data_IF_388880548259
#
_entry.id   IF_388880548259
#
_cell.length_a   1.000
_cell.length_b   1.000
_cell.length_c   1.000
_cell.angle_alpha   90.00
_cell.angle_beta   90.00
_cell.angle_gamma   90.00
#
_symmetry.space_group_name_H-M   'P 1'
#
loop_
_entity.id
_entity.type
_entity.pdbx_description
1 polymer ?
#
# COMPACT_ATOMS: atom_id res chain seq x y z
N UNK A 1 -0.77 -5.77 -18.98
CA UNK A 1 -2.28 -5.30 -18.90
C UNK A 1 -2.51 -4.57 -18.10
N UNK A 2 -3.08 -3.24 -18.32
CA UNK A 2 -3.26 -2.35 -16.67
C UNK A 2 -4.88 -2.81 -16.31
N UNK A 3 -4.76 -2.52 -14.71
CA UNK A 3 -6.22 -2.46 -14.40
C UNK A 3 -5.82 -1.35 -13.41
N UNK A 4 -7.42 -0.61 -12.78
CA UNK A 4 -7.87 0.19 -11.97
C UNK A 4 -7.89 -0.33 -10.44
N UNK A 5 -7.60 0.27 -9.81
CA UNK A 5 -7.94 -0.44 -8.20
C UNK A 5 -8.37 0.47 -7.44
N UNK A 6 -9.17 0.36 -6.27
CA UNK A 6 -9.65 1.59 -5.89
C UNK A 6 -9.20 1.25 -4.42
N UNK A 7 -9.19 2.30 -3.41
CA UNK A 7 -9.19 1.80 -1.86
C UNK A 7 -9.16 3.19 -1.18
N UNK A 8 -10.26 3.45 -0.46
CA UNK A 8 -10.49 4.44 0.55
C UNK A 8 -10.30 5.97 -0.37
N UNK A 9 -10.89 5.79 -1.72
CA UNK A 9 -10.43 7.30 -2.59
C UNK A 9 -9.73 7.54 -3.52
N UNK A 10 -8.47 6.23 -2.80
CA UNK A 10 -6.98 6.14 -3.65
C UNK A 10 -7.31 5.56 -4.92
N UNK A 11 -7.19 5.81 -6.07
CA UNK A 11 -6.74 5.08 -7.46
C UNK A 11 -5.50 4.64 -7.65
N UNK A 12 -5.37 3.66 -8.32
CA UNK A 12 -4.30 2.64 -8.22
C UNK A 12 -4.11 2.48 -9.66
N UNK A 13 -3.71 2.29 -10.48
CA UNK A 13 -2.89 1.90 -12.04
C UNK A 13 -2.27 0.61 -11.81
N UNK A 14 -2.22 -0.54 -11.93
CA UNK A 14 -1.47 -1.52 -11.74
C UNK A 14 -1.46 -2.45 -12.78
N UNK A 15 -0.36 -3.04 -13.09
CA UNK A 15 0.04 -3.84 -13.85
C UNK A 15 -0.60 -5.36 -13.17
N UNK A 16 -1.64 -6.05 -14.02
CA UNK A 16 -2.61 -7.28 -13.49
C UNK A 16 -1.90 -8.22 -12.88
N UNK A 17 -0.68 -8.24 -13.41
CA UNK A 17 0.59 -9.18 -12.33
C UNK A 17 1.02 -8.62 -11.33
N UNK A 18 0.63 -7.48 -10.82
CA UNK A 18 0.89 -7.15 -9.45
C UNK A 18 0.00 -6.93 -8.80
N UNK A 19 -1.32 -7.54 -9.03
CA UNK A 19 -2.79 -7.01 -8.41
C UNK A 19 -3.12 -7.69 -7.47
N UNK A 20 -1.83 -8.72 -6.89
CA UNK A 20 -1.80 -9.03 -5.37
C UNK A 20 -1.32 -8.57 -4.26
N UNK A 21 -0.22 -7.84 -5.09
CA UNK A 21 0.52 -7.14 -4.23
C UNK A 21 -0.50 -5.97 -3.28
N UNK A 22 -1.33 -5.29 -4.32
CA UNK A 22 -2.71 -4.13 -3.91
C UNK A 22 -3.38 -4.94 -3.12
N UNK A 23 -3.88 -6.45 -3.25
CA UNK A 23 -5.05 -6.96 -2.51
C UNK A 23 -3.89 -7.74 -1.06
N UNK A 24 -3.19 -7.65 -1.15
CA UNK A 24 -2.59 -8.23 0.64
C UNK A 24 -2.19 -6.90 1.12
N UNK A 25 -1.52 -6.20 0.93
CA UNK A 25 -1.23 -4.74 1.29
C UNK A 25 -2.98 -4.17 2.26
N UNK A 26 -3.85 -3.77 0.59
CA UNK A 26 -5.00 -2.77 1.58
C UNK A 26 -6.05 -3.58 1.72
N UNK A 27 -6.25 -4.97 1.34
CA UNK A 27 -7.15 -5.84 1.91
C UNK A 27 -6.88 -6.57 2.77
N UNK A 28 -5.94 -7.51 2.75
CA UNK A 28 -5.30 -8.44 4.10
C UNK A 28 -4.68 -7.55 5.12
N UNK A 29 -4.01 -6.44 4.64
CA UNK A 29 -3.43 -5.48 6.05
C UNK A 29 -1.98 -6.44 6.22
N UNK A 30 -1.40 -6.93 5.21
CA UNK A 30 0.09 -7.24 5.14
C UNK A 30 0.63 -6.88 6.37
N UNK A 31 0.62 -5.61 6.35
CA UNK A 31 1.57 -4.79 7.48
C UNK A 31 1.19 -4.45 8.78
N UNK A 32 -0.23 -4.74 8.66
CA UNK A 32 -1.31 -4.37 10.36
C UNK A 32 -0.56 -4.42 11.20
N UNK A 33 0.84 -5.93 11.29
CA UNK A 33 1.31 -6.12 12.78
C UNK A 33 1.88 -4.68 12.85
N UNK A 34 2.72 -4.23 12.15
CA UNK A 34 3.71 -3.09 12.64
C UNK A 34 3.10 -1.78 13.33
N UNK A 35 3.78 -1.65 14.59
CA UNK A 35 3.50 -0.35 15.11
C UNK A 35 3.86 0.92 15.12
N UNK A 36 4.24 1.74 13.65
CA UNK A 36 4.47 2.95 13.32
C UNK A 36 4.21 4.01 13.96
N UNK A 37 5.19 4.52 14.47
CA UNK A 37 4.71 6.12 15.22
C UNK A 37 4.74 7.26 14.26
N UNK A 38 4.29 8.39 14.34
CA UNK A 38 4.51 9.66 13.85
C UNK A 38 5.63 10.07 13.64
N UNK A 39 6.34 9.95 14.47
CA UNK A 39 8.81 10.32 14.43
C UNK A 39 9.65 9.33 13.63
N UNK A 40 8.82 7.65 13.79
CA UNK A 40 9.32 6.73 12.93
C UNK A 40 9.85 7.27 12.21
N UNK A 41 11.25 7.31 11.26
CA UNK A 41 11.81 7.52 9.96
C UNK A 41 11.55 5.89 9.36
N UNK A 42 10.62 5.51 8.44
CA UNK A 42 10.26 4.40 7.75
C UNK A 42 11.24 3.82 6.39
N UNK A 43 11.80 3.60 5.63
CA UNK A 43 12.28 2.97 4.30
C UNK A 43 11.33 1.90 4.01
N UNK A 44 10.77 2.30 2.86
CA UNK A 44 10.01 1.35 2.15
C UNK A 44 10.74 1.19 0.93
N UNK A 45 11.52 -0.06 0.84
CA UNK A 45 12.51 -0.92 0.10
C UNK A 45 12.18 -1.80 -0.92
N UNK A 46 11.79 -1.87 -1.83
CA UNK A 46 11.37 -2.74 -3.26
C UNK A 46 9.68 -2.57 -3.38
N UNK A 47 8.90 -1.08 -2.87
CA UNK A 47 7.97 -1.24 -2.66
C UNK A 47 7.66 -0.64 -4.17
N UNK A 48 6.66 -1.98 -4.95
CA UNK A 48 6.28 -1.88 -5.84
C UNK A 48 5.39 -0.51 -6.79
N UNK A 49 4.43 -0.89 -6.07
CA UNK A 49 3.34 0.18 -6.72
C UNK A 49 3.00 1.09 -5.57
N UNK A 50 4.53 0.89 -4.20
CA UNK A 50 4.20 2.23 -3.02
C UNK A 50 3.12 1.67 -2.59
N UNK A 51 2.59 0.48 -2.44
CA UNK A 51 1.27 0.12 -1.73
C UNK A 51 1.79 0.67 0.00
N UNK A 52 2.43 0.07 0.75
CA UNK A 52 2.45 0.07 1.65
C UNK A 52 3.07 1.73 2.47
N UNK A 53 3.65 2.81 1.47
CA UNK A 53 3.70 3.92 1.80
C UNK A 53 2.02 4.51 1.68
N UNK A 54 1.84 4.52 0.77
CA UNK A 54 0.22 4.77 0.57
C UNK A 54 -0.53 4.51 2.20
N UNK A 55 -0.59 3.42 1.94
CA UNK A 55 -1.83 2.78 3.25
C UNK A 55 -1.15 3.25 4.51
N UNK A 56 -0.26 3.89 4.62
CA UNK A 56 0.49 4.19 5.99
C UNK A 56 -0.01 5.93 5.94
N UNK A 57 0.19 6.31 4.79
CA UNK A 57 -0.38 7.64 4.52
C UNK A 57 -1.56 8.11 4.38
N UNK A 58 -2.39 7.29 4.14
CA UNK A 58 -3.78 7.45 4.66
C UNK A 58 -4.13 7.11 5.98
N UNK A 59 -3.80 6.65 6.89
CA UNK A 59 -3.49 6.17 8.39
C UNK A 59 -3.79 7.77 9.02
N UNK A 60 -3.10 8.61 8.57
CA UNK A 60 -2.74 10.30 9.15
C UNK A 60 -1.35 9.85 9.98
N UNK A 61 -0.75 8.70 9.61
CA UNK A 61 1.01 8.63 10.36
C UNK A 61 1.79 9.74 9.63
#
# INVERSE_FOLDING_TARGET
>A
MEILLKYNGLKLLVNKEEAFIYYATFIVGEYSFLKIRRDDVVLDIGASIGDFTLQEGLKGL
#
